data_IF_907582641358
#
_entry.id   IF_907582641358
#
_cell.length_a   1.000
_cell.length_b   1.000
_cell.length_c   1.000
_cell.angle_alpha   90.00
_cell.angle_beta   90.00
_cell.angle_gamma   90.00
#
_symmetry.space_group_name_H-M   'P 1'
#
loop_
_entity.id
_entity.type
_entity.pdbx_description
1 polymer ?
#
# COMPACT_ATOMS: atom_id res chain seq x y z
N UNK A 1 14.74 -3.27 -62.59
CA UNK A 1 15.52 -4.14 -62.13
C UNK A 1 15.85 -3.38 -61.04
N UNK A 2 16.65 -3.92 -59.66
CA UNK A 2 16.50 -5.03 -59.32
C UNK A 2 17.02 -5.19 -57.57
N UNK A 3 16.39 -6.08 -56.64
CA UNK A 3 16.44 -6.43 -55.49
C UNK A 3 17.75 -5.84 -54.68
N UNK A 4 18.11 -5.61 -53.64
CA UNK A 4 18.14 -6.39 -52.25
C UNK A 4 19.61 -6.14 -51.98
N UNK A 5 19.97 -6.15 -50.74
CA UNK A 5 19.50 -7.28 -49.64
C UNK A 5 20.65 -6.82 -48.53
N UNK A 6 20.43 -6.67 -47.32
CA UNK A 6 21.48 -6.99 -45.74
C UNK A 6 21.54 -6.24 -45.04
N UNK A 7 21.16 -7.16 -43.88
CA UNK A 7 20.81 -6.91 -42.60
C UNK A 7 21.97 -6.44 -41.73
N UNK A 8 21.96 -5.47 -40.99
CA UNK A 8 22.96 -6.50 -39.70
C UNK A 8 22.48 -5.39 -38.27
N UNK A 9 22.35 -6.53 -37.91
CA UNK A 9 21.69 -6.40 -36.22
C UNK A 9 23.09 -5.20 -35.08
N UNK A 10 22.07 -4.47 -34.10
CA UNK A 10 22.46 -3.96 -32.58
C UNK A 10 23.61 -3.75 -32.47
N UNK A 11 24.01 -2.69 -32.21
CA UNK A 11 24.92 -2.41 -31.05
C UNK A 11 24.00 -0.94 -30.56
N UNK A 12 23.17 -1.04 -29.65
CA UNK A 12 23.14 -0.77 -27.50
C UNK A 12 23.61 0.74 -27.78
N UNK A 13 22.28 1.55 -27.09
CA UNK A 13 22.22 2.32 -26.20
C UNK A 13 21.47 3.59 -26.03
N UNK A 14 21.12 3.75 -25.11
CA UNK A 14 21.26 5.27 -24.21
C UNK A 14 20.76 6.43 -24.90
N UNK A 15 19.56 7.17 -24.82
CA UNK A 15 19.30 8.08 -23.66
C UNK A 15 18.16 8.54 -23.77
N UNK A 16 17.55 8.61 -22.30
CA UNK A 16 16.65 9.01 -22.10
C UNK A 16 15.41 9.88 -22.89
N UNK A 17 14.69 9.48 -23.63
CA UNK A 17 13.27 10.79 -24.24
C UNK A 17 12.17 10.68 -23.34
N UNK A 18 11.74 12.03 -22.60
CA UNK A 18 10.79 12.23 -21.39
C UNK A 18 9.73 11.73 -22.16
N UNK A 19 8.72 11.33 -21.73
CA UNK A 19 7.31 10.81 -22.10
C UNK A 19 6.50 12.20 -21.21
N UNK A 20 6.45 13.28 -22.14
CA UNK A 20 5.04 13.82 -21.53
C UNK A 20 4.04 13.21 -22.70
N UNK A 21 3.30 12.53 -22.19
CA UNK A 21 2.21 11.74 -22.79
C UNK A 21 0.66 12.60 -22.29
N UNK A 22 0.65 13.76 -22.75
CA UNK A 22 -0.69 14.54 -22.61
C UNK A 22 -1.88 13.98 -23.65
N UNK A 23 -2.28 12.54 -23.38
CA UNK A 23 -3.51 12.52 -24.23
C UNK A 23 -4.80 12.61 -23.18
N UNK A 24 -5.39 13.93 -24.21
CA UNK A 24 -6.93 14.24 -23.44
C UNK A 24 -7.47 12.64 -23.08
N UNK A 25 -8.05 13.18 -21.54
CA UNK A 25 -9.02 12.26 -21.19
C UNK A 25 -10.34 12.04 -21.55
N UNK A 26 -10.60 10.69 -22.67
CA UNK A 26 -11.43 10.47 -22.64
C UNK A 26 -12.22 9.72 -22.12
N UNK A 27 -13.18 10.26 -21.06
CA UNK A 27 -13.86 9.15 -20.27
C UNK A 27 -14.54 8.29 -21.04
N UNK A 28 -14.30 6.96 -21.12
CA UNK A 28 -15.31 6.07 -21.48
C UNK A 28 -15.71 5.72 -20.05
N UNK A 29 -17.19 5.72 -19.67
CA UNK A 29 -18.02 4.49 -18.81
C UNK A 29 -17.31 3.11 -18.67
N UNK A 30 -16.18 3.01 -18.23
CA UNK A 30 -15.54 1.42 -17.65
C UNK A 30 -16.57 1.62 -16.18
N UNK A 31 -17.00 0.04 -16.16
CA UNK A 31 -17.75 -0.24 -15.22
C UNK A 31 -16.69 -0.28 -13.87
N UNK A 32 -15.50 0.08 -13.69
CA UNK A 32 -14.36 0.13 -12.91
C UNK A 32 -14.14 1.34 -13.05
N UNK A 33 -13.69 2.37 -11.86
CA UNK A 33 -12.85 3.78 -11.77
C UNK A 33 -11.71 3.75 -12.27
N UNK A 34 -11.14 4.76 -12.32
CA UNK A 34 -9.66 4.71 -13.18
C UNK A 34 -8.72 4.21 -11.93
N UNK A 35 -8.35 2.94 -12.33
CA UNK A 35 -7.38 2.14 -11.42
C UNK A 35 -5.79 2.52 -12.42
N UNK A 36 -4.18 2.88 -11.79
CA UNK A 36 -3.66 3.05 -11.60
C UNK A 36 -2.48 1.81 -11.11
N UNK A 37 -2.24 0.87 -11.51
CA UNK A 37 -1.34 -0.44 -11.18
C UNK A 37 -0.06 -0.10 -11.03
N UNK A 38 1.14 0.19 -9.67
CA UNK A 38 2.22 -0.50 -9.84
C UNK A 38 2.43 -1.36 -9.60
N UNK A 39 4.16 -1.38 -9.47
CA UNK A 39 4.41 -2.93 -9.42
C UNK A 39 4.49 -3.69 -8.15
N UNK A 40 3.78 -3.49 -7.13
CA UNK A 40 3.27 -3.53 -5.81
C UNK A 40 2.05 -3.53 -5.26
N UNK A 41 1.35 -2.37 -5.92
CA UNK A 41 -0.13 -1.95 -5.49
C UNK A 41 -1.19 -1.63 -6.84
N UNK A 42 -2.23 -1.88 -6.67
CA UNK A 42 -3.26 -1.16 -7.48
C UNK A 42 -3.67 0.88 -6.88
N UNK A 43 -3.85 1.53 -7.36
CA UNK A 43 -4.52 2.99 -6.88
C UNK A 43 -5.58 2.86 -7.67
N UNK A 44 -6.97 2.56 -6.77
CA UNK A 44 -8.35 2.94 -7.46
C UNK A 44 -8.48 4.46 -7.21
N UNK A 45 -8.58 5.28 -8.16
CA UNK A 45 -8.94 6.11 -7.40
C UNK A 45 -10.71 6.81 -7.60
N UNK A 46 -11.57 7.97 -6.69
CA UNK A 46 -12.75 8.49 -7.11
C UNK A 46 -12.44 9.87 -7.80
N UNK A 47 -13.49 10.08 -8.98
CA UNK A 47 -13.13 11.56 -9.54
C UNK A 47 -13.36 12.42 -8.81
N UNK A 48 -14.23 12.23 -7.54
CA UNK A 48 -15.04 12.95 -6.21
C UNK A 48 -14.32 13.47 -5.31
N UNK A 49 -12.77 12.66 -5.59
CA UNK A 49 -12.09 12.68 -4.15
C UNK A 49 -10.40 12.93 -4.85
N UNK A 50 -9.99 14.35 -5.48
CA UNK A 50 -8.73 14.59 -5.53
C UNK A 50 -7.71 15.15 -4.82
N UNK A 51 -7.13 13.88 -4.92
CA UNK A 51 -5.87 13.32 -3.50
C UNK A 51 -6.27 14.09 -2.16
N UNK A 52 -7.49 13.90 -1.39
CA UNK A 52 -7.73 14.22 -0.44
C UNK A 52 -7.62 13.39 0.89
N UNK A 53 -7.70 11.69 0.38
CA UNK A 53 -8.17 10.75 1.53
C UNK A 53 -7.70 9.76 0.46
N UNK A 54 -6.47 8.93 1.56
CA UNK A 54 -6.54 7.74 0.45
C UNK A 54 -6.46 6.49 1.63
N UNK A 55 -6.81 5.11 1.05
CA UNK A 55 -6.67 4.50 2.12
C UNK A 55 -6.04 3.13 1.50
N UNK A 56 -4.74 2.98 2.60
CA UNK A 56 -4.06 1.84 2.31
C UNK A 56 -4.99 0.18 2.81
N UNK A 57 -5.18 -0.56 1.86
CA UNK A 57 -5.72 -1.79 2.63
C UNK A 57 -4.90 -3.23 2.44
N UNK A 58 -4.36 -3.67 3.04
CA UNK A 58 -3.17 -5.00 3.23
C UNK A 58 -3.53 -6.05 4.60
N UNK A 59 -3.01 -6.70 4.39
CA UNK A 59 -2.11 -7.41 5.80
C UNK A 59 -1.08 -6.69 6.02
N UNK A 60 -1.04 -6.52 7.62
CA UNK A 60 0.47 -5.85 7.97
C UNK A 60 0.69 -5.60 8.74
N UNK A 61 2.29 -6.09 9.32
CA UNK A 61 3.05 -6.39 10.37
C UNK A 61 3.81 -4.93 10.58
N UNK A 62 4.37 -4.69 12.01
CA UNK A 62 4.99 -3.41 12.24
C UNK A 62 6.50 -4.25 12.07
N UNK A 63 7.37 -3.43 11.65
CA UNK A 63 8.68 -3.53 11.15
C UNK A 63 9.51 -3.65 12.57
N UNK A 64 10.18 -4.91 13.53
CA UNK A 64 10.78 -4.60 14.53
C UNK A 64 12.21 -4.25 14.32
N UNK A 65 12.83 -4.86 13.13
CA UNK A 65 14.07 -3.91 12.82
C UNK A 65 13.46 -3.17 10.98
N UNK A 66 13.77 -2.28 11.04
CA UNK A 66 13.35 -1.66 10.27
C UNK A 66 13.79 -0.10 9.92
N UNK A 67 13.95 0.34 8.74
CA UNK A 67 14.03 1.83 8.31
C UNK A 67 12.61 2.31 8.63
N UNK A 68 12.15 3.68 9.16
CA UNK A 68 11.09 4.32 9.01
C UNK A 68 10.75 4.79 7.87
N UNK A 69 8.88 5.04 7.95
CA UNK A 69 8.90 5.87 6.71
C UNK A 69 8.88 6.87 6.71
N UNK A 70 8.80 7.94 5.68
CA UNK A 70 8.59 9.16 5.73
C UNK A 70 7.49 9.70 5.37
N UNK A 71 6.84 10.89 6.26
CA UNK A 71 5.49 11.17 6.13
C UNK A 71 5.77 12.55 5.83
N UNK A 72 5.30 13.65 4.30
CA UNK A 72 5.62 14.56 3.98
C UNK A 72 5.17 15.51 4.54
N UNK A 73 5.36 16.59 4.59
CA UNK A 73 4.67 18.30 5.17
C UNK A 73 3.07 18.30 4.65
N UNK A 74 2.32 18.46 5.37
CA UNK A 74 1.31 18.27 4.99
C UNK A 74 0.48 17.18 4.96
N UNK A 75 0.57 16.12 5.35
CA UNK A 75 0.21 14.70 5.69
C UNK A 75 -0.36 14.39 7.18
N UNK A 76 -0.99 13.56 6.61
CA UNK A 76 -1.51 12.96 8.06
C UNK A 76 -1.68 11.29 7.91
N UNK A 77 -0.98 10.59 8.63
CA UNK A 77 -0.92 9.12 8.21
C UNK A 77 -2.18 8.92 9.86
N UNK A 78 -3.05 8.29 9.87
CA UNK A 78 -3.88 7.78 10.76
C UNK A 78 -3.69 5.97 10.89
N UNK A 79 -3.44 5.27 12.07
CA UNK A 79 -3.77 4.44 12.38
C UNK A 79 -4.79 3.60 13.41
N UNK A 80 -5.35 3.16 13.47
CA UNK A 80 -6.24 2.51 14.08
C UNK A 80 -6.60 1.12 15.22
N UNK A 81 -5.12 1.28 15.56
CA UNK A 81 -4.66 0.17 16.80
C UNK A 81 -4.20 0.94 18.11
N UNK A 82 -4.14 0.39 18.92
CA UNK A 82 -3.87 0.47 20.20
C UNK A 82 -2.52 0.56 20.58
N UNK A 83 -1.95 -0.29 19.88
CA UNK A 83 -0.08 -0.73 20.56
C UNK A 83 0.65 -0.65 19.74
N UNK A 84 0.27 -0.02 17.99
CA UNK A 84 1.44 -0.31 17.07
C UNK A 84 1.92 -1.66 16.28
N UNK A 85 1.88 -2.66 17.13
CA UNK A 85 2.01 -4.29 16.92
C UNK A 85 0.94 -4.42 15.88
N UNK A 86 -0.33 -4.52 16.40
CA UNK A 86 -1.21 -5.61 15.66
C UNK A 86 -2.69 -4.23 15.22
N UNK A 87 -2.37 -4.50 14.27
CA UNK A 87 -3.45 -3.07 13.60
C UNK A 87 -4.93 -3.92 13.29
N UNK A 88 -5.85 -2.88 13.95
CA UNK A 88 -6.85 -3.43 13.70
C UNK A 88 -7.59 -2.97 11.99
N UNK A 89 -8.39 -4.12 11.68
CA UNK A 89 -8.83 -4.23 10.35
C UNK A 89 -10.16 -3.81 10.43
N UNK A 90 -10.95 -2.52 10.78
CA UNK A 90 -12.18 -2.00 10.80
C UNK A 90 -13.14 -2.41 9.55
N UNK A 91 -12.48 -2.97 8.45
CA UNK A 91 -13.36 -3.34 7.07
C UNK A 91 -13.23 -1.61 6.28
N UNK A 92 -12.60 -2.03 5.00
CA UNK A 92 -12.87 -0.91 3.94
C UNK A 92 -14.34 0.18 4.49
N UNK A 93 -15.35 -1.04 4.02
CA UNK A 93 -16.52 -0.03 4.25
C UNK A 93 -16.56 1.37 5.23
N UNK A 94 -15.93 0.94 6.67
CA UNK A 94 -16.29 1.45 7.86
C UNK A 94 -15.51 2.53 7.53
N UNK A 95 -14.11 2.13 7.08
CA UNK A 95 -12.60 3.33 7.29
C UNK A 95 -13.34 4.00 6.47
N UNK A 96 -13.96 3.76 5.29
CA UNK A 96 -14.68 5.19 4.23
C UNK A 96 -15.65 6.13 4.28
N UNK A 97 -16.37 5.52 5.62
CA UNK A 97 -17.17 6.01 6.10
C UNK A 97 -16.57 7.19 6.65
N UNK A 98 -15.57 7.19 7.23
CA UNK A 98 -14.72 8.44 7.81
C UNK A 98 -14.25 8.08 9.53
N UNK A 99 -14.09 9.22 10.41
CA UNK A 99 -13.62 9.22 11.36
C UNK A 99 -14.89 9.47 12.70
N UNK A 100 -15.87 9.44 12.31
CA UNK A 100 -17.16 9.25 13.05
C UNK A 100 -17.70 7.83 13.32
N UNK A 101 -17.76 7.24 12.43
CA UNK A 101 -17.84 5.58 12.30
C UNK A 101 -16.52 4.76 12.78
N UNK A 102 -15.08 5.50 12.34
CA UNK A 102 -14.20 4.60 12.91
C UNK A 102 -13.12 5.55 14.21
N UNK A 103 -13.01 5.88 15.08
CA UNK A 103 -12.23 6.75 15.58
C UNK A 103 -10.64 6.38 15.28
N UNK A 104 -9.28 7.18 14.78
CA UNK A 104 -8.21 6.66 14.67
C UNK A 104 -7.78 6.77 15.81
N UNK A 105 -6.78 5.67 16.78
CA UNK A 105 -6.18 6.03 17.38
C UNK A 105 -4.79 6.30 17.71
N UNK A 106 -4.48 6.83 16.65
CA UNK A 106 -3.16 7.90 17.00
C UNK A 106 -3.20 8.47 15.25
N UNK A 107 -3.17 9.57 15.82
CA UNK A 107 -2.86 10.40 14.15
C UNK A 107 -1.41 10.96 14.32
N UNK A 108 -0.66 10.95 13.22
CA UNK A 108 0.91 11.46 12.68
C UNK A 108 0.63 12.47 11.76
N UNK A 109 1.16 13.45 12.38
CA UNK A 109 1.29 14.85 11.23
C UNK A 109 3.08 14.65 10.54
N UNK A 110 2.84 14.81 9.20
CA UNK A 110 4.34 14.97 8.98
C UNK A 110 4.34 16.74 8.40
N UNK A 111 6.20 17.10 8.47
CA UNK A 111 7.40 16.33 7.85
C UNK A 111 7.26 14.87 9.18
N UNK A 112 7.89 13.86 9.05
CA UNK A 112 8.36 13.14 9.78
C UNK A 112 8.72 11.72 9.61
N UNK A 113 9.59 10.91 10.43
CA UNK A 113 9.26 9.50 10.62
C UNK A 113 8.65 9.00 11.07
N UNK A 114 7.53 8.07 10.02
CA UNK A 114 7.05 7.03 10.89
C UNK A 114 7.37 5.95 10.89
N UNK A 115 6.43 4.81 11.74
CA UNK A 115 6.77 3.48 11.94
C UNK A 115 6.67 2.48 10.79
N UNK A 116 7.42 1.46 10.14
CA UNK A 116 6.91 1.05 8.77
C UNK A 116 6.38 -0.23 9.21
N UNK A 117 6.12 -0.51 8.32
CA UNK A 117 5.03 -2.06 8.11
C UNK A 117 5.72 -2.64 6.88
N UNK A 118 5.53 -3.94 7.04
CA UNK A 118 5.48 -5.20 6.04
C UNK A 118 4.14 -5.20 5.49
N UNK A 119 3.86 -5.14 4.63
CA UNK A 119 2.70 -5.24 3.60
C UNK A 119 2.14 -6.13 2.93
N UNK A 120 1.20 -6.96 2.78
CA UNK A 120 1.10 -8.32 2.20
C UNK A 120 -0.72 -7.76 1.29
N UNK A 121 -0.68 -8.28 0.59
CA UNK A 121 -2.56 -8.66 -0.32
C UNK A 121 -3.38 -9.06 0.90
N UNK A 122 -4.55 -8.36 1.26
CA UNK A 122 -5.59 -8.48 1.59
C UNK A 122 -6.47 -9.25 1.28
N UNK A 123 -6.64 -10.76 1.09
CA UNK A 123 -7.67 -11.37 0.20
C UNK A 123 -9.27 -10.81 0.29
N UNK A 124 -9.23 -10.81 1.18
CA UNK A 124 -11.21 -10.00 1.57
C UNK A 124 -11.49 -9.09 0.67
N UNK A 125 -10.83 -7.79 0.13
CA UNK A 125 -10.79 -6.75 -0.47
C UNK A 125 -10.36 -6.99 -1.36
N UNK A 126 -11.76 -7.60 -3.14
CA UNK A 126 -12.05 -7.89 -3.68
C UNK A 126 -12.02 -6.46 -4.79
N UNK A 127 -11.40 -6.57 -6.18
CA UNK A 127 -11.61 -5.79 -6.83
C UNK A 127 -12.77 -4.62 -6.93
N UNK A 128 -13.57 -5.55 -7.08
CA UNK A 128 -15.03 -5.40 -6.85
C UNK A 128 -16.17 -4.55 -5.79
N UNK A 129 -15.33 -5.19 -4.51
CA UNK A 129 -16.01 -4.59 -3.71
C UNK A 129 -14.84 -3.39 -3.24
N UNK A 130 -13.69 -2.92 -3.63
CA UNK A 130 -13.30 -1.57 -3.44
C UNK A 130 -13.45 -0.58 -4.85
N UNK A 131 -13.78 -1.35 -5.97
CA UNK A 131 -14.80 -0.29 -7.12
C UNK A 131 -15.86 0.41 -6.26
N UNK A 132 -16.41 -0.76 -5.78
CA UNK A 132 -18.27 -0.16 -4.73
C UNK A 132 -17.45 0.75 -3.90
N UNK A 133 -16.68 0.62 -3.12
CA UNK A 133 -16.34 1.38 -1.96
C UNK A 133 -15.90 2.91 -2.64
N UNK A 134 -15.15 2.89 -3.70
CA UNK A 134 -14.48 3.85 -4.10
C UNK A 134 -15.68 4.98 -4.65
N UNK A 135 -16.44 4.25 -5.13
CA UNK A 135 -17.21 5.06 -6.15
C UNK A 135 -18.41 5.68 -5.69
N UNK A 136 -18.84 4.92 -4.21
CA UNK A 136 -20.07 5.31 -3.27
C UNK A 136 -19.35 6.25 -2.39
N UNK A 137 -18.09 6.23 -1.64
CA UNK A 137 -17.78 6.59 -0.37
C UNK A 137 -16.50 8.06 -0.54
N UNK A 138 -16.95 8.00 -2.09
CA UNK A 138 -15.61 9.11 -2.97
C UNK A 138 -14.05 9.64 -1.94
N UNK A 139 -13.57 7.92 -1.58
CA UNK A 139 -11.99 8.08 -1.46
C UNK A 139 -11.45 7.01 -2.35
N UNK A 140 -10.09 7.06 -2.29
CA UNK A 140 -9.13 6.44 -3.19
C UNK A 140 -8.43 5.38 -1.98
N UNK A 141 -8.58 4.32 -2.95
CA UNK A 141 -7.59 3.14 -2.21
C UNK A 141 -6.76 2.60 -2.93
N UNK A 142 -6.24 2.39 -1.63
CA UNK A 142 -4.70 1.64 -2.53
C UNK A 142 -4.44 0.10 -2.24
N UNK A 143 -4.70 -0.98 -3.02
CA UNK A 143 -4.93 -1.99 -2.66
C UNK A 143 -3.48 -2.59 -3.02
N UNK A 144 -2.85 -3.32 -1.70
CA UNK A 144 -1.73 -4.42 -2.07
C UNK A 144 -1.78 -5.53 -2.75
N UNK A 145 -1.23 -5.62 -4.03
CA UNK A 145 -0.85 -6.90 -4.65
C UNK A 145 -0.04 -7.16 -4.52
N UNK A 146 1.66 -6.92 -3.80
CA UNK A 146 2.37 -8.07 -3.60
C UNK A 146 2.84 -7.53 -2.77
N UNK A 147 4.11 -8.43 -1.92
CA UNK A 147 4.84 -7.91 -0.55
C UNK A 147 5.41 -6.99 -0.74
N UNK A 148 5.15 -5.74 0.12
CA UNK A 148 5.94 -4.45 -0.06
C UNK A 148 5.84 -3.78 1.56
N UNK A 149 6.26 -2.45 1.82
CA UNK A 149 6.62 -1.94 2.69
C UNK A 149 5.87 -0.50 2.59
N UNK A 150 5.37 -0.23 4.07
CA UNK A 150 4.60 1.33 3.92
C UNK A 150 5.40 2.31 3.49
N UNK A 151 6.85 2.76 3.60
CA UNK A 151 8.15 3.18 3.00
C UNK A 151 7.93 3.29 1.24
N UNK A 152 7.63 1.76 1.17
CA UNK A 152 8.13 1.66 -0.66
C UNK A 152 6.55 2.56 -0.90
N UNK A 153 5.25 2.11 -0.58
CA UNK A 153 4.20 2.86 -1.11
C UNK A 153 4.53 4.15 -1.00
N UNK A 154 4.55 4.87 0.38
CA UNK A 154 4.82 6.18 0.50
C UNK A 154 5.78 6.79 -0.72
N UNK A 155 6.86 6.31 -0.84
CA UNK A 155 8.06 6.37 -1.66
C UNK A 155 7.16 6.57 -3.35
N UNK A 156 6.90 5.69 -3.33
CA UNK A 156 6.11 5.43 -4.94
C UNK A 156 4.88 6.42 -5.11
N UNK A 157 4.27 6.93 -3.96
CA UNK A 157 3.42 8.34 -3.84
C UNK A 157 3.67 9.44 -4.24
N UNK A 158 4.87 9.96 -3.94
CA UNK A 158 6.06 10.75 -3.69
C UNK A 158 6.58 10.99 -5.31
N UNK A 159 6.79 10.04 -5.36
CA UNK A 159 8.02 10.19 -6.76
C UNK A 159 6.96 10.36 -8.03
N UNK A 160 5.66 9.89 -7.85
CA UNK A 160 4.17 10.17 -8.77
C UNK A 160 3.45 11.64 -8.72
N UNK A 161 3.74 12.47 -7.82
CA UNK A 161 3.28 13.62 -7.66
C UNK A 161 1.67 13.39 -6.78
N UNK A 162 1.45 12.01 -6.60
CA UNK A 162 0.34 11.61 -5.62
C UNK A 162 0.12 12.01 -4.06
N UNK A 163 -0.43 13.57 -3.72
CA UNK A 163 -0.43 14.23 -3.07
C UNK A 163 -1.09 13.87 -1.96
N UNK A 164 -1.61 13.28 -1.27
CA UNK A 164 -2.99 13.19 -0.19
C UNK A 164 -2.57 13.43 1.39
N UNK A 165 -4.02 14.34 1.35
CA UNK A 165 -3.75 15.05 3.00
C UNK A 165 -3.78 14.16 4.02
N UNK A 166 -4.84 13.26 3.91
CA UNK A 166 -4.81 12.17 4.45
C UNK A 166 -4.41 10.78 3.52
N UNK A 167 -3.28 9.96 5.01
CA UNK A 167 -3.43 8.59 4.67
C UNK A 167 -4.39 7.55 5.71
N UNK A 168 -4.56 6.46 5.22
CA UNK A 168 -5.44 6.15 6.46
C UNK A 168 -4.76 4.36 5.99
N UNK A 169 -4.13 3.98 7.08
CA UNK A 169 -4.01 2.33 7.12
C UNK A 169 -4.77 1.45 7.74
N UNK A 170 -5.26 1.22 7.13
CA UNK A 170 -6.39 -0.53 6.99
C UNK A 170 -5.39 -1.17 6.94
N UNK A 171 -4.70 -1.96 8.00
CA UNK A 171 -3.72 -3.28 8.17
C UNK A 171 -4.61 -4.24 9.03
N UNK A 172 -4.66 -5.07 8.86
CA UNK A 172 -5.30 -6.12 9.63
C UNK A 172 -3.71 -7.20 10.03
N UNK A 173 -3.74 -7.62 11.22
CA UNK A 173 -2.76 -8.61 11.21
C UNK A 173 -3.30 -10.02 10.18
N UNK A 174 -2.26 -10.26 9.48
CA UNK A 174 -2.13 -11.63 8.81
C UNK A 174 -1.57 -12.45 9.94
N UNK A 175 -2.09 -13.48 9.63
CA UNK A 175 -1.80 -14.85 10.58
C UNK A 175 -0.19 -15.23 11.07
N UNK A 176 0.49 -14.10 10.69
CA UNK A 176 2.09 -13.80 11.28
C UNK A 176 1.90 -14.01 12.68
N UNK A 177 0.69 -13.92 13.34
CA UNK A 177 0.30 -14.35 14.69
C UNK A 177 0.28 -15.95 15.22
N UNK A 178 0.47 -16.76 14.01
CA UNK A 178 1.13 -18.09 13.86
C UNK A 178 2.22 -18.11 13.64
N UNK A 179 2.84 -17.47 13.04
CA UNK A 179 3.87 -17.97 12.27
C UNK A 179 5.12 -17.06 13.17
N UNK A 180 5.07 -16.04 14.41
CA UNK A 180 6.08 -15.53 15.19
C UNK A 180 5.75 -16.16 16.44
N UNK A 181 4.68 -16.10 16.92
CA UNK A 181 4.84 -16.87 18.10
C UNK A 181 5.06 -18.44 18.13
N UNK A 182 4.96 -18.93 16.52
CA UNK A 182 5.27 -20.19 16.46
C UNK A 182 7.01 -20.05 16.97
N UNK A 183 7.58 -19.03 15.76
CA UNK A 183 9.00 -18.77 15.82
C UNK A 183 9.55 -18.65 17.50
N UNK A 184 8.63 -17.86 18.07
CA UNK A 184 9.09 -17.78 19.54
C UNK A 184 9.04 -18.57 20.46
N UNK A 185 8.05 -19.68 20.41
CA UNK A 185 7.70 -21.09 21.32
C UNK A 185 8.67 -21.87 20.91
N UNK A 186 9.59 -21.94 19.54
CA UNK A 186 10.80 -22.99 19.38
C UNK A 186 11.76 -22.08 19.76
N UNK A 187 12.06 -20.90 20.33
CA UNK A 187 13.50 -20.24 20.54
C UNK A 187 13.11 -20.41 22.45
N UNK A 188 12.21 -20.36 23.10
CA UNK A 188 11.75 -20.75 24.09
C UNK A 188 12.18 -21.98 25.31
N UNK A 189 11.80 -23.36 24.23
CA UNK A 189 11.93 -24.55 24.95
C UNK A 189 13.83 -24.65 25.26
N UNK A 190 14.00 -24.99 26.53
CA UNK A 190 15.40 -24.88 26.92
C UNK A 190 15.71 -26.44 26.67
N UNK A 191 16.82 -27.00 26.15
CA UNK A 191 17.19 -28.47 26.03
C UNK A 191 17.26 -28.47 27.15
N UNK A 192 16.42 -29.27 28.23
CA UNK A 192 17.10 -29.51 29.27
C UNK A 192 18.39 -30.99 29.10
N UNK A 193 18.91 -30.03 30.04
CA UNK A 193 20.25 -30.65 30.51
C UNK A 193 20.20 -32.02 31.13
N UNK A 194 19.64 -32.97 30.91
CA UNK A 194 19.86 -34.32 31.57
C UNK A 194 21.15 -34.59 31.97
N UNK A 195 20.77 -33.94 33.57
CA UNK A 195 22.38 -34.90 33.64
C UNK A 195 22.22 -36.20 34.42
N UNK A 196 22.93 -37.14 33.92
CA UNK A 196 22.69 -38.02 33.95
C UNK A 196 23.85 -38.59 35.70
N UNK A 197 22.84 -39.39 36.82
CA UNK A 197 23.24 -39.81 37.99
C UNK A 197 23.83 -40.96 37.47
#
# INVERSE_FOLDING_TARGET
MGLAEGDNQQVVNRLSKGWINRRKRTYTLSSYPPSHSFDTFDLYQSPNNPNKRVIITAHGMQTLRGKSAYLPKGVSFRYYSSDGNALYDPGLMRMALGPEYNTPRETLNGPGRIRNYQLERYPHDTPQEITKVVNTMEVDIIAITKNTSLRHVLKVLDQNNLNYSVIEGCFCRSSLKASILDFLKIAEVPVQSVERH
#
